data_IF_562596156656
#
_entry.id   IF_562596156656
#
_cell.length_a   1.000
_cell.length_b   1.000
_cell.length_c   1.000
_cell.angle_alpha   90.00
_cell.angle_beta   90.00
_cell.angle_gamma   90.00
#
_symmetry.space_group_name_H-M   'P 1'
#
loop_
_entity.id
_entity.type
_entity.pdbx_description
1 polymer ?
#
# COMPACT_ATOMS: atom_id res chain seq x y z
N UNK A 1 -11.13 15.17 -23.83
CA UNK A 1 -9.50 15.66 -22.79
C UNK A 1 -9.00 14.61 -22.03
N UNK A 2 -9.94 13.85 -20.88
CA UNK A 2 -10.00 12.87 -20.07
C UNK A 2 -9.11 11.32 -21.01
N UNK A 3 -9.45 10.98 -22.07
CA UNK A 3 -9.01 9.70 -22.59
C UNK A 3 -7.22 9.92 -23.20
N UNK A 4 -6.60 11.24 -23.24
CA UNK A 4 -5.41 11.84 -23.70
C UNK A 4 -4.59 11.92 -22.49
N UNK A 5 -5.34 12.52 -21.17
CA UNK A 5 -4.08 12.55 -19.96
C UNK A 5 -3.85 11.23 -19.64
N UNK A 6 -5.23 10.23 -19.56
CA UNK A 6 -4.98 8.35 -19.25
C UNK A 6 -4.17 7.50 -20.20
N UNK A 7 -4.05 8.15 -21.60
CA UNK A 7 -2.77 7.27 -22.60
C UNK A 7 -1.16 8.43 -21.79
N UNK A 8 -1.17 9.44 -21.70
CA UNK A 8 -0.22 9.97 -21.52
C UNK A 8 0.21 9.51 -20.23
N UNK A 9 -0.24 9.53 -19.03
CA UNK A 9 -0.10 8.39 -17.44
C UNK A 9 0.17 7.43 -17.65
N UNK A 10 -0.35 6.34 -18.32
CA UNK A 10 -0.08 5.13 -19.24
C UNK A 10 1.60 5.14 -19.91
N UNK A 11 1.48 6.07 -20.23
CA UNK A 11 2.86 6.30 -20.91
C UNK A 11 4.07 7.20 -19.85
N UNK A 12 3.98 7.34 -19.20
CA UNK A 12 4.80 7.72 -17.85
C UNK A 12 4.72 6.57 -17.32
N UNK A 13 4.05 5.44 -16.60
CA UNK A 13 4.32 4.75 -16.21
C UNK A 13 4.60 3.70 -16.67
N UNK A 14 4.27 3.26 -18.19
CA UNK A 14 5.73 2.08 -18.68
C UNK A 14 7.07 2.71 -18.41
N UNK A 15 6.95 3.98 -18.70
CA UNK A 15 8.58 4.13 -18.75
C UNK A 15 9.43 4.13 -17.00
N UNK A 16 8.21 4.69 -15.78
CA UNK A 16 8.72 4.50 -14.23
C UNK A 16 8.68 3.12 -13.88
N UNK A 17 7.76 1.57 -14.45
CA UNK A 17 8.39 0.58 -14.84
C UNK A 17 9.11 -0.20 -15.22
N UNK A 18 9.65 0.33 -16.59
CA UNK A 18 10.85 -0.17 -17.17
C UNK A 18 12.14 0.74 -16.85
N UNK A 19 11.82 2.31 -16.13
CA UNK A 19 13.11 2.60 -15.27
C UNK A 19 13.29 1.64 -13.84
N UNK A 20 12.25 1.49 -13.21
CA UNK A 20 12.31 0.30 -11.84
C UNK A 20 12.98 -0.85 -12.08
N UNK A 21 12.65 -1.42 -13.44
CA UNK A 21 13.08 -3.16 -13.61
C UNK A 21 14.27 -2.99 -14.03
N UNK A 22 14.67 -1.58 -14.83
CA UNK A 22 16.32 -1.45 -15.62
C UNK A 22 17.44 -1.07 -14.06
N UNK A 23 16.60 -0.42 -13.28
CA UNK A 23 17.54 0.02 -12.04
C UNK A 23 17.96 -0.88 -11.05
N UNK A 24 16.97 -1.73 -10.86
CA UNK A 24 17.03 -2.99 -10.07
C UNK A 24 17.33 -4.48 -10.74
N UNK A 25 17.31 -4.96 -12.02
CA UNK A 25 17.88 -5.55 -12.67
C UNK A 25 19.19 -5.61 -13.44
N UNK A 26 19.71 -4.07 -13.46
CA UNK A 26 21.40 -3.91 -13.73
C UNK A 26 22.45 -3.17 -12.25
N UNK A 27 21.62 -2.92 -11.43
CA UNK A 27 22.76 -3.47 -10.39
C UNK A 27 22.66 -4.73 -10.18
N UNK A 28 23.95 -5.39 -10.50
CA UNK A 28 24.25 -6.19 -9.94
C UNK A 28 24.16 -6.21 -8.32
N UNK A 29 23.95 -7.26 -7.67
CA UNK A 29 24.08 -7.18 -6.36
C UNK A 29 25.76 -7.67 -7.04
N UNK A 30 26.90 -6.67 -5.83
CA UNK A 30 28.24 -6.88 -6.14
C UNK A 30 27.90 -7.86 -5.22
N UNK A 31 28.43 -9.75 -6.02
CA UNK A 31 29.36 -10.53 -5.13
C UNK A 31 29.91 -10.46 -4.17
N UNK A 32 29.63 -10.35 -3.37
CA UNK A 32 29.78 -9.78 -1.89
C UNK A 32 31.61 -11.04 -2.16
N UNK A 33 32.79 -10.69 -1.68
CA UNK A 33 34.00 -11.42 -1.63
C UNK A 33 33.73 -12.55 -1.37
N UNK A 34 33.70 -13.77 -2.37
CA UNK A 34 33.38 -15.23 -2.03
C UNK A 34 34.35 -15.84 -1.11
N UNK A 35 33.96 -16.27 0.13
CA UNK A 35 35.20 -16.52 1.12
C UNK A 35 34.66 -17.82 0.90
N UNK A 36 35.50 -18.31 -0.41
CA UNK A 36 35.57 -19.75 -0.81
C UNK A 36 35.66 -20.76 0.38
N UNK A 37 34.84 -21.39 0.72
CA UNK A 37 34.75 -22.35 2.24
C UNK A 37 33.80 -23.12 3.16
N UNK A 38 32.04 -22.37 3.17
CA UNK A 38 31.32 -22.40 3.79
C UNK A 38 30.02 -22.05 3.27
N UNK A 39 29.12 -22.06 2.63
CA UNK A 39 28.14 -21.47 1.95
C UNK A 39 27.02 -22.21 3.38
N UNK A 40 26.94 -20.97 4.85
CA UNK A 40 25.93 -21.38 5.68
C UNK A 40 24.46 -20.74 4.77
N UNK A 41 23.99 -22.08 4.20
CA UNK A 41 22.70 -21.52 3.67
C UNK A 41 22.08 -21.48 4.73
N UNK A 42 21.29 -21.04 5.72
CA UNK A 42 20.15 -20.43 6.82
C UNK A 42 18.99 -20.81 5.94
N UNK A 43 18.40 -22.36 6.44
CA UNK A 43 17.26 -22.70 5.27
C UNK A 43 16.45 -22.12 5.84
N UNK A 44 16.08 -20.86 6.82
CA UNK A 44 14.81 -20.41 6.96
C UNK A 44 14.80 -19.33 6.18
N UNK A 45 15.92 -18.13 5.92
CA UNK A 45 16.02 -17.01 5.25
C UNK A 45 15.89 -17.66 3.92
N UNK A 46 16.94 -18.96 2.86
CA UNK A 46 16.08 -19.09 1.51
C UNK A 46 14.83 -19.35 1.35
N UNK A 47 14.05 -19.83 2.52
CA UNK A 47 12.30 -20.31 2.66
C UNK A 47 11.72 -18.93 2.25
N UNK A 48 12.28 -17.94 3.25
CA UNK A 48 11.44 -16.45 3.28
C UNK A 48 11.72 -15.75 1.75
N UNK A 49 13.00 -15.57 1.35
CA UNK A 49 13.31 -15.04 0.26
C UNK A 49 12.75 -16.13 -1.01
N UNK A 50 12.46 -17.29 -1.37
CA UNK A 50 11.55 -17.34 -2.13
C UNK A 50 10.23 -17.81 -2.37
N UNK A 51 10.08 -16.81 -0.95
CA UNK A 51 8.14 -17.10 -0.66
C UNK A 51 8.18 -15.53 -0.96
N UNK A 52 9.12 -14.70 -0.58
CA UNK A 52 8.69 -13.15 -0.79
C UNK A 52 9.18 -13.00 -2.62
N UNK A 53 10.00 -13.49 -3.05
CA UNK A 53 10.24 -13.61 -4.52
C UNK A 53 9.02 -13.82 -5.52
N UNK A 54 8.26 -14.78 -5.15
CA UNK A 54 7.01 -15.22 -5.51
C UNK A 54 5.55 -14.19 -5.42
N UNK A 55 5.74 -13.89 -4.11
CA UNK A 55 4.97 -12.70 -3.77
C UNK A 55 4.53 -11.37 -4.47
N UNK A 56 6.24 -11.08 -4.32
CA UNK A 56 6.53 -9.84 -5.17
C UNK A 56 6.76 -10.14 -6.64
N UNK A 57 6.91 -11.22 -7.47
CA UNK A 57 6.54 -11.76 -8.73
C UNK A 57 4.80 -11.02 -9.24
N UNK A 58 4.30 -12.01 -8.07
CA UNK A 58 2.95 -11.56 -8.15
C UNK A 58 2.30 -10.02 -7.95
N UNK A 59 3.00 -9.70 -6.65
CA UNK A 59 2.48 -7.99 -6.87
C UNK A 59 2.85 -7.06 -7.75
N UNK A 60 4.11 -7.24 -8.31
CA UNK A 60 4.53 -6.72 -9.61
C UNK A 60 3.54 -7.13 -10.97
N UNK A 61 3.27 -7.87 -11.07
CA UNK A 61 2.40 -8.08 -12.39
C UNK A 61 0.56 -7.57 -11.89
N UNK A 62 0.15 -7.92 -11.15
CA UNK A 62 -0.62 -7.01 -10.70
C UNK A 62 -0.94 -5.76 -10.49
N UNK A 63 0.29 -5.27 -9.90
CA UNK A 63 1.03 -3.99 -10.44
C UNK A 63 0.29 -3.30 -11.81
N UNK A 64 0.99 -4.01 -12.75
CA UNK A 64 0.86 -3.85 -14.21
C UNK A 64 -0.61 -4.11 -14.55
N UNK A 65 -1.04 -4.83 -14.47
CA UNK A 65 -2.23 -4.95 -14.95
C UNK A 65 -3.65 -4.45 -14.76
N UNK A 66 -3.21 -4.10 -13.38
CA UNK A 66 -4.61 -3.51 -12.55
C UNK A 66 -4.66 -1.86 -13.44
N UNK A 67 -3.80 -1.28 -13.68
CA UNK A 67 -4.18 0.04 -14.44
C UNK A 67 -4.77 -0.51 -15.41
N UNK A 68 -4.52 -1.81 -16.37
CA UNK A 68 -4.83 -1.92 -17.12
C UNK A 68 -6.32 -1.83 -17.17
N UNK A 69 -6.76 -3.10 -16.44
CA UNK A 69 -8.27 -3.73 -16.27
C UNK A 69 -8.89 -2.45 -15.56
N UNK A 70 -8.52 -1.75 -14.76
CA UNK A 70 -9.49 -0.98 -13.86
C UNK A 70 -8.95 0.26 -14.59
N UNK A 71 -8.57 0.91 -15.41
CA UNK A 71 -8.29 2.60 -15.31
C UNK A 71 -8.48 2.63 -17.06
N UNK A 72 -7.57 1.50 -17.98
CA UNK A 72 -7.95 1.94 -19.28
C UNK A 72 -9.43 1.11 -19.90
N UNK A 73 -9.67 0.24 -19.89
CA UNK A 73 -10.39 -0.80 -20.18
C UNK A 73 -12.04 -0.14 -19.84
N UNK A 74 -11.88 0.59 -18.30
CA UNK A 74 -13.01 1.13 -18.01
C UNK A 74 -13.54 2.54 -18.78
N UNK A 75 -12.53 2.95 -18.92
CA UNK A 75 -12.04 4.71 -19.68
C UNK A 75 -12.71 4.15 -20.69
N UNK A 76 -12.13 3.29 -21.64
CA UNK A 76 -12.50 3.15 -23.06
C UNK A 76 -13.85 2.57 -22.96
N UNK A 77 -14.50 1.84 -22.52
CA UNK A 77 -15.62 1.48 -22.49
C UNK A 77 -16.71 2.34 -22.55
N UNK A 78 -16.11 3.39 -21.64
CA UNK A 78 -17.46 4.26 -20.77
C UNK A 78 -17.30 4.96 -22.33
N UNK A 79 -16.38 5.07 -23.41
CA UNK A 79 -16.10 6.10 -24.42
C UNK A 79 -17.23 5.94 -25.79
N UNK A 80 -17.43 4.09 -25.48
CA UNK A 80 -18.67 3.46 -26.41
C UNK A 80 -19.81 3.31 -25.88
N UNK A 81 -19.74 3.04 -24.39
CA UNK A 81 -21.07 3.44 -23.77
C UNK A 81 -21.04 3.75 -22.60
N UNK A 82 -21.74 5.04 -22.32
CA UNK A 82 -21.89 5.51 -21.03
C UNK A 82 -22.72 5.44 -20.11
N UNK A 83 -23.63 4.42 -20.33
CA UNK A 83 -23.72 3.37 -18.91
C UNK A 83 -23.32 2.76 -18.52
N UNK A 84 -22.19 2.33 -18.93
CA UNK A 84 -21.11 1.59 -18.29
C UNK A 84 -20.75 2.04 -16.64
N UNK A 85 -21.00 3.07 -16.97
CA UNK A 85 -20.62 3.71 -15.21
C UNK A 85 -21.55 3.94 -13.86
N UNK A 86 -22.57 2.89 -14.55
CA UNK A 86 -23.90 2.14 -13.58
C UNK A 86 -23.09 1.07 -13.67
N UNK A 87 -22.93 0.13 -13.80
CA UNK A 87 -22.28 -1.21 -13.41
C UNK A 87 -21.78 -1.12 -12.27
N UNK A 88 -21.94 -2.48 -11.66
CA UNK A 88 -21.18 -2.63 -10.14
C UNK A 88 -20.05 -3.00 -10.45
N UNK A 89 -19.64 -3.30 -11.93
CA UNK A 89 -18.09 -3.26 -11.90
C UNK A 89 -17.36 -1.95 -11.39
N UNK A 90 -17.66 -1.00 -11.62
CA UNK A 90 -16.84 0.32 -11.23
C UNK A 90 -17.58 0.93 -9.57
N UNK A 91 -18.61 -0.42 -9.14
CA UNK A 91 -18.37 -0.12 -7.74
C UNK A 91 -17.10 0.20 -6.39
N UNK A 92 -16.70 0.69 -5.73
CA UNK A 92 -15.59 0.49 -4.93
C UNK A 92 -15.76 0.97 -3.24
N UNK A 93 -15.59 -0.05 -2.56
CA UNK A 93 -15.76 -0.07 -0.58
C UNK A 93 -14.95 1.02 -0.05
N UNK A 94 -15.91 1.92 0.37
CA UNK A 94 -15.40 2.91 1.02
C UNK A 94 -15.89 2.57 2.72
N UNK A 95 -14.85 2.40 3.67
CA UNK A 95 -15.18 2.12 4.74
C UNK A 95 -15.38 3.80 5.36
N UNK A 96 -16.75 3.31 6.44
CA UNK A 96 -17.05 5.09 6.90
C UNK A 96 -17.45 4.08 8.14
N UNK A 97 -17.51 5.38 9.00
CA UNK A 97 -18.24 5.44 10.26
C UNK A 97 -20.11 5.71 10.33
N UNK A 98 -20.46 4.79 10.56
CA UNK A 98 -22.56 5.36 10.61
C UNK A 98 -22.75 5.50 11.96
N UNK A 99 -23.40 6.66 12.25
CA UNK A 99 -24.29 6.23 13.60
C UNK A 99 -25.73 6.74 13.43
N UNK A 100 -26.73 5.64 13.60
CA UNK A 100 -28.01 5.42 13.39
C UNK A 100 -28.69 6.37 14.67
N UNK A 101 -29.19 6.85 14.76
CA UNK A 101 -30.28 7.78 16.08
C UNK A 101 -31.39 6.75 16.08
N UNK A 102 -31.41 5.71 16.91
CA UNK A 102 -32.92 5.20 17.14
C UNK A 102 -33.42 6.28 17.75
N UNK A 103 -33.62 7.21 18.12
CA UNK A 103 -34.89 8.18 18.37
C UNK A 103 -35.73 8.63 17.89
N UNK A 104 -35.07 8.76 16.10
CA UNK A 104 -35.70 9.01 15.09
C UNK A 104 -37.04 8.24 14.40
N UNK A 105 -36.77 6.68 14.98
CA UNK A 105 -37.01 5.06 14.28
C UNK A 105 -38.60 5.18 15.38
N UNK A 106 -39.51 5.92 14.84
CA UNK A 106 -40.94 5.43 15.54
C UNK A 106 -41.30 4.25 15.53
N UNK A 107 -40.76 3.19 15.00
CA UNK A 107 -41.23 2.35 15.22
C UNK A 107 -40.32 1.14 16.30
N UNK A 108 -39.47 1.49 16.94
CA UNK A 108 -38.30 1.17 18.21
C UNK A 108 -38.81 1.44 19.70
N UNK A 109 -39.86 0.83 20.21
CA UNK A 109 -39.52 0.99 22.21
C UNK A 109 -38.44 0.65 22.22
N UNK A 110 -37.28 1.69 22.91
CA UNK A 110 -36.32 1.48 23.54
C UNK A 110 -36.16 1.49 24.60
N UNK A 111 -35.73 0.71 25.63
CA UNK A 111 -35.26 0.52 26.86
C UNK A 111 -34.07 0.20 27.42
N UNK A 112 -33.12 0.77 28.35
CA UNK A 112 -31.92 0.49 29.03
C UNK A 112 -31.03 1.16 28.74
N UNK A 113 -30.66 2.16 27.37
CA UNK A 113 -30.02 2.67 26.29
C UNK A 113 -29.78 4.18 27.07
N UNK A 114 -28.72 4.63 27.37
CA UNK A 114 -28.13 5.82 27.78
C UNK A 114 -28.33 7.06 26.85
N UNK A 115 -27.54 6.60 26.04
CA UNK A 115 -27.49 7.18 24.68
C UNK A 115 -28.04 5.93 23.82
N UNK A 116 -29.37 6.03 22.87
CA UNK A 116 -29.88 5.33 21.67
C UNK A 116 -29.01 5.78 20.47
N UNK A 117 -27.93 5.48 20.11
CA UNK A 117 -27.47 5.84 19.09
C UNK A 117 -26.91 4.91 18.52
N UNK A 118 -27.04 3.80 17.49
CA UNK A 118 -26.18 2.67 17.45
C UNK A 118 -25.32 3.27 16.56
N UNK A 119 -23.43 2.86 16.64
CA UNK A 119 -22.23 3.43 16.12
C UNK A 119 -21.33 2.40 15.76
N UNK A 120 -21.14 2.63 14.41
CA UNK A 120 -20.15 0.90 14.08
C UNK A 120 -19.51 1.72 12.16
N UNK A 121 -18.69 0.82 12.59
CA UNK A 121 -17.74 0.40 11.01
C UNK A 121 -18.51 0.15 9.98
N UNK A 122 -18.97 0.09 8.63
CA UNK A 122 -18.91 -0.37 7.53
C UNK A 122 -18.38 0.08 6.93
N UNK A 123 -18.66 -1.04 5.69
CA UNK A 123 -17.96 -1.50 4.26
C UNK A 123 -19.25 -0.68 3.51
N UNK A 124 -18.71 0.04 2.61
CA UNK A 124 -20.05 0.38 1.91
C UNK A 124 -19.62 0.40 -0.13
N UNK A 125 -20.42 -0.35 -0.70
CA UNK A 125 -19.75 -0.04 -2.27
C UNK A 125 -20.72 1.06 -2.71
N UNK A 126 -20.11 1.79 -3.01
CA UNK A 126 -20.25 3.28 -3.47
C UNK A 126 -19.73 3.75 -5.51
N UNK A 127 -21.10 3.38 -6.02
CA UNK A 127 -20.57 3.47 -7.96
C UNK A 127 -20.70 5.38 -7.74
N UNK A 128 -20.03 5.52 -8.20
CA UNK A 128 -19.26 7.24 -7.99
C UNK A 128 -20.49 8.24 -9.39
N UNK A 129 -21.32 9.20 -9.23
CA UNK A 129 -22.05 9.93 -10.16
C UNK A 129 -20.97 10.29 -10.92
N UNK A 130 -19.56 10.41 -10.25
CA UNK A 130 -18.77 11.11 -11.40
C UNK A 130 -17.32 10.71 -11.48
N UNK A 131 -16.64 10.86 -12.87
CA UNK A 131 -15.92 9.41 -13.04
C UNK A 131 -14.04 9.97 -12.54
N UNK A 132 -14.59 11.36 -12.26
CA UNK A 132 -13.43 12.10 -11.49
C UNK A 132 -12.68 10.95 -10.56
N UNK A 133 -14.05 10.74 -9.04
CA UNK A 133 -13.58 9.84 -8.58
C UNK A 133 -13.41 9.04 -8.01
N UNK A 134 -13.92 8.51 -8.78
CA UNK A 134 -13.39 6.57 -9.13
C UNK A 134 -12.15 6.82 -9.80
N UNK A 135 -11.62 7.49 -10.53
CA UNK A 135 -9.99 7.98 -11.14
C UNK A 135 -9.37 7.79 -9.56
N UNK A 136 -9.51 8.96 -9.27
CA UNK A 136 -8.92 9.21 -7.67
C UNK A 136 -9.32 8.27 -7.02
N UNK A 137 -10.07 7.23 -6.40
CA UNK A 137 -10.16 6.28 -6.05
C UNK A 137 -8.79 5.19 -7.14
N UNK A 138 -9.02 4.90 -7.64
CA UNK A 138 -8.36 3.84 -8.53
C UNK A 138 -6.62 4.28 -8.14
N UNK A 139 -6.15 5.57 -8.37
CA UNK A 139 -4.91 5.74 -8.05
C UNK A 139 -4.06 6.10 -6.67
N UNK A 140 -5.45 6.12 -6.14
CA UNK A 140 -4.62 5.59 -4.63
C UNK A 140 -4.29 4.08 -4.67
N UNK A 141 -4.92 3.17 -4.83
CA UNK A 141 -5.37 1.98 -4.62
C UNK A 141 -4.01 1.43 -5.37
N UNK A 142 -3.83 2.05 -6.41
CA UNK A 142 -2.20 1.90 -7.35
C UNK A 142 -1.23 2.21 -6.26
N UNK A 143 -1.22 3.80 -5.49
CA UNK A 143 -0.05 4.10 -4.84
C UNK A 143 -0.03 3.01 -3.96
N UNK A 144 -1.35 2.31 -3.28
CA UNK A 144 -0.81 1.84 -2.07
C UNK A 144 -0.07 0.25 -2.66
N UNK A 145 -0.31 -0.16 -3.65
CA UNK A 145 0.32 -1.21 -4.34
C UNK A 145 1.57 -1.35 -4.94
N UNK A 146 2.05 -0.14 -5.55
CA UNK A 146 3.65 0.48 -5.50
C UNK A 146 4.06 0.31 -4.49
N UNK A 147 3.51 1.29 -3.18
CA UNK A 147 4.34 0.89 -1.89
C UNK A 147 4.58 -0.53 -1.53
N UNK A 148 3.74 -1.04 -1.74
CA UNK A 148 3.76 -2.89 -1.61
C UNK A 148 5.20 -3.21 -2.45
N UNK A 149 5.40 -2.98 -3.30
CA UNK A 149 6.14 -3.82 -3.84
C UNK A 149 7.31 -3.36 -4.02
N UNK A 150 7.16 -1.77 -3.43
CA UNK A 150 8.70 -1.39 -3.08
C UNK A 150 9.37 -1.66 -1.95
N UNK A 151 8.49 -2.00 -0.54
CA UNK A 151 8.88 -2.68 0.55
C UNK A 151 9.36 -4.55 0.57
N UNK A 152 8.19 -5.06 -0.69
CA UNK A 152 8.77 -6.13 -0.78
C UNK A 152 10.08 -6.53 -1.63
N UNK A 153 10.37 -5.58 -2.44
CA UNK A 153 12.15 -5.44 -3.29
C UNK A 153 12.53 -5.43 -1.74
N UNK A 154 13.06 -4.46 -1.16
CA UNK A 154 13.78 -4.26 -0.14
C UNK A 154 13.85 -5.55 0.92
N UNK A 155 12.74 -6.46 1.45
CA UNK A 155 12.58 -7.17 1.62
C UNK A 155 13.71 -8.47 1.13
N UNK A 156 13.23 -8.83 -0.26
CA UNK A 156 13.78 -9.63 -1.30
C UNK A 156 15.25 -9.22 -1.07
N UNK A 157 15.63 -8.16 -1.05
CA UNK A 157 16.98 -7.70 -0.88
C UNK A 157 17.63 -8.00 0.17
N UNK A 158 17.31 -8.00 1.39
CA UNK A 158 17.94 -8.23 2.74
C UNK A 158 18.00 -9.57 2.66
N UNK A 159 17.21 -10.54 2.67
CA UNK A 159 16.88 -12.18 2.60
C UNK A 159 18.16 -12.77 1.78
N UNK A 160 18.34 -11.88 0.45
CA UNK A 160 18.86 -12.15 -0.31
C UNK A 160 20.82 -12.27 0.11
N UNK A 161 20.81 -10.66 0.67
CA UNK A 161 22.06 -10.61 1.69
C UNK A 161 22.46 -11.98 2.64
N UNK A 162 21.18 -11.93 2.95
CA UNK A 162 21.77 -13.01 4.15
C UNK A 162 21.95 -14.70 3.57
N UNK A 163 20.68 -14.64 2.48
CA UNK A 163 21.64 -16.38 1.92
C UNK A 163 22.86 -16.25 1.15
N UNK A 164 23.04 -15.01 0.98
CA UNK A 164 24.88 -14.61 0.33
C UNK A 164 25.86 -14.85 1.94
N UNK A 165 25.34 -15.26 2.98
CA UNK A 165 26.25 -15.14 3.86
C UNK A 165 26.90 -13.39 4.79
N UNK A 166 26.31 -12.16 3.70
CA UNK A 166 26.42 -11.14 4.37
C UNK A 166 25.05 -10.47 5.09
N UNK A 167 24.79 -10.75 5.98
CA UNK A 167 24.01 -10.39 7.60
C UNK A 167 24.13 -8.87 7.65
N UNK A 168 25.37 -8.54 7.99
CA UNK A 168 25.83 -7.32 8.54
C UNK A 168 26.48 -6.54 7.12
N UNK A 169 25.39 -5.57 6.08
CA UNK A 169 26.08 -4.90 5.60
C UNK A 169 25.38 -3.55 5.53
N UNK A 170 25.84 -2.39 5.20
CA UNK A 170 25.19 -1.12 4.61
C UNK A 170 23.68 -1.07 3.59
N UNK A 171 24.40 -2.27 2.80
CA UNK A 171 22.40 -2.64 2.41
C UNK A 171 21.63 -2.92 2.81
N UNK A 172 21.71 -3.64 3.94
CA UNK A 172 20.79 -4.18 4.96
C UNK A 172 19.87 -3.20 5.65
N UNK A 173 21.01 -2.27 6.42
CA UNK A 173 20.85 -1.13 6.84
C UNK A 173 20.08 -0.22 6.36
N UNK A 174 20.22 0.13 4.90
CA UNK A 174 19.94 1.22 4.22
C UNK A 174 18.45 0.62 3.86
N UNK A 175 18.27 -0.61 3.47
CA UNK A 175 16.73 -1.32 3.20
C UNK A 175 16.12 -0.78 4.13
N UNK A 176 16.32 -0.83 5.61
CA UNK A 176 15.65 -1.25 6.71
C UNK A 176 14.86 0.24 7.14
N UNK A 177 15.73 1.19 7.12
CA UNK A 177 15.76 2.91 7.14
C UNK A 177 14.53 2.96 6.23
N UNK A 178 15.08 3.04 4.53
CA UNK A 178 14.30 3.15 3.43
C UNK A 178 12.42 2.68 4.11
N UNK A 179 12.44 1.71 4.28
CA UNK A 179 11.40 0.65 4.67
C UNK A 179 10.68 1.31 5.63
N UNK A 180 11.05 1.80 6.97
CA UNK A 180 10.62 1.95 8.19
C UNK A 180 9.94 3.62 7.77
N UNK A 181 10.71 4.60 6.69
CA UNK A 181 10.82 5.67 6.40
C UNK A 181 9.05 5.78 5.99
N UNK A 182 9.02 4.97 5.00
CA UNK A 182 8.26 5.18 4.07
C UNK A 182 7.02 4.61 4.50
N UNK A 183 7.23 3.39 5.30
CA UNK A 183 5.71 3.03 6.32
C UNK A 183 5.43 4.22 7.31
N UNK A 184 6.29 4.85 7.65
CA UNK A 184 5.72 6.38 8.65
C UNK A 184 4.99 7.06 8.03
N UNK A 185 6.03 7.50 6.92
CA UNK A 185 4.91 8.74 5.86
C UNK A 185 3.60 8.50 5.36
N UNK A 186 3.82 6.96 4.77
CA UNK A 186 2.17 6.57 4.21
C UNK A 186 1.31 6.54 5.29
N UNK A 187 1.58 5.75 6.79
CA UNK A 187 0.45 5.79 7.43
C UNK A 187 0.20 7.20 8.17
N UNK A 188 1.18 8.21 7.87
CA UNK A 188 0.48 9.23 8.51
C UNK A 188 -0.03 10.49 7.19
N UNK A 189 0.04 9.90 6.54
CA UNK A 189 -0.72 10.92 4.89
C UNK A 189 -1.97 9.62 4.59
N UNK A 190 -2.01 8.85 4.52
CA UNK A 190 -3.07 7.92 3.99
C UNK A 190 -4.29 8.16 4.94
N UNK A 191 -4.29 7.97 6.35
CA UNK A 191 -5.61 8.38 6.93
C UNK A 191 -6.14 10.21 6.22
N UNK A 192 -5.15 11.36 5.33
CA UNK A 192 -5.76 12.66 5.51
C UNK A 192 -6.20 12.35 3.92
N UNK A 193 -5.76 11.49 3.15
CA UNK A 193 -5.78 10.71 1.98
C UNK A 193 -6.97 10.28 1.72
N UNK A 194 -7.61 9.23 2.71
CA UNK A 194 -8.97 8.66 3.01
C UNK A 194 -9.70 9.98 3.40
N UNK A 195 -9.88 10.67 4.04
CA UNK A 195 -10.97 11.28 4.82
C UNK A 195 -10.78 12.55 3.77
N UNK A 196 -10.31 12.95 3.09
CA UNK A 196 -10.55 14.08 2.24
C UNK A 196 -10.73 13.40 1.08
N UNK A 197 -10.07 12.20 0.45
CA UNK A 197 -10.54 11.46 -0.96
C UNK A 197 -11.92 10.67 -0.59
N UNK A 198 -12.22 10.13 0.65
CA UNK A 198 -13.40 9.65 0.29
C UNK A 198 -14.27 10.65 0.72
N UNK A 199 -14.13 11.38 1.87
CA UNK A 199 -15.35 12.58 1.75
C UNK A 199 -15.40 13.38 1.12
N UNK A 200 -14.86 13.62 -0.40
CA UNK A 200 -15.12 14.45 -1.35
C UNK A 200 -16.42 13.43 -2.06
N UNK A 201 -16.42 12.25 -1.64
CA UNK A 201 -17.54 11.33 -2.77
C UNK A 201 -18.59 10.71 -1.76
N UNK A 202 -18.66 10.95 -0.21
CA UNK A 202 -19.65 11.02 0.57
C UNK A 202 -20.40 12.26 0.60
N UNK A 203 -19.52 13.87 0.26
CA UNK A 203 -20.27 14.33 0.55
C UNK A 203 -21.68 14.82 -0.86
N UNK A 204 -21.78 13.74 -1.80
CA UNK A 204 -22.56 13.79 -2.98
C UNK A 204 -23.47 12.77 -2.60
N UNK A 205 -23.16 11.85 -1.81
CA UNK A 205 -24.58 10.74 -1.24
C UNK A 205 -25.20 11.65 -0.19
N UNK A 206 -26.74 11.82 -0.87
CA UNK A 206 -27.89 12.24 -0.53
C UNK A 206 -27.99 11.33 0.94
N UNK A 207 -27.61 10.20 1.43
CA UNK A 207 -28.39 9.34 2.66
C UNK A 207 -28.08 10.11 3.87
N UNK A 208 -27.72 11.03 4.18
CA UNK A 208 -27.48 12.04 5.03
C UNK A 208 -28.94 12.12 5.82
N UNK A 209 -29.61 11.37 6.05
CA UNK A 209 -31.01 11.88 6.78
C UNK A 209 -30.64 12.15 8.28
N UNK A 210 -31.27 12.59 9.02
CA UNK A 210 -30.90 13.12 10.51
C UNK A 210 -30.75 11.62 11.20
N UNK A 211 -31.82 10.87 10.80
CA UNK A 211 -31.62 9.30 11.28
C UNK A 211 -30.20 8.75 11.28
N UNK A 212 -29.40 9.01 10.37
CA UNK A 212 -28.22 8.00 9.67
C UNK A 212 -27.73 9.37 9.31
N UNK A 213 -26.55 9.51 9.83
CA UNK A 213 -25.21 9.76 9.55
C UNK A 213 -23.83 9.20 9.31
N UNK A 214 -23.47 9.08 7.95
CA UNK A 214 -22.31 8.54 7.11
C UNK A 214 -21.35 9.62 7.64
N UNK A 215 -20.33 9.01 8.03
CA UNK A 215 -18.88 10.03 7.90
C UNK A 215 -17.69 9.57 7.84
N UNK A 216 -16.68 9.98 7.21
CA UNK A 216 -15.03 9.49 6.08
C UNK A 216 -14.68 8.91 7.17
N UNK A 217 -14.67 7.74 7.35
CA UNK A 217 -13.20 7.08 8.00
C UNK A 217 -12.01 7.87 8.44
N UNK A 218 -11.63 7.97 9.36
CA UNK A 218 -10.25 8.39 9.85
C UNK A 218 -9.77 7.66 10.91
N UNK A 219 -8.58 6.78 10.37
CA UNK A 219 -7.87 6.33 11.74
C UNK A 219 -6.57 6.30 11.19
N UNK A 220 -5.71 6.95 12.09
CA UNK A 220 -4.06 6.61 12.37
C UNK A 220 -3.77 5.30 13.12
N UNK A 221 -2.95 4.17 11.79
CA UNK A 221 -2.68 2.76 12.31
C UNK A 221 -1.69 3.06 13.21
N UNK A 222 -1.58 3.34 14.49
CA UNK A 222 -0.27 3.34 15.56
C UNK A 222 0.28 2.29 14.87
N UNK A 223 0.12 1.25 15.18
CA UNK A 223 0.89 -0.32 14.91
C UNK A 223 1.74 -0.50 13.59
N UNK A 224 1.22 0.50 12.28
CA UNK A 224 2.63 0.39 11.62
C UNK A 224 3.18 1.92 11.67
N UNK A 225 3.25 3.01 12.60
CA UNK A 225 3.83 3.80 12.78
C UNK A 225 4.80 3.22 13.46
N UNK A 226 4.12 2.59 15.02
CA UNK A 226 5.26 1.94 15.84
C UNK A 226 6.19 1.09 14.82
N UNK A 227 5.66 -0.38 13.93
CA UNK A 227 6.56 -1.24 13.10
C UNK A 227 7.40 -0.05 12.01
N UNK A 228 7.06 1.14 11.71
CA UNK A 228 8.14 2.01 10.53
C UNK A 228 8.94 2.43 12.13
N UNK A 229 8.91 2.90 13.21
CA UNK A 229 10.05 3.07 14.33
C UNK A 229 10.77 2.12 14.34
N UNK A 230 10.41 0.69 14.74
CA UNK A 230 10.94 -0.42 15.03
C UNK A 230 12.06 -0.69 13.75
N UNK A 231 11.51 -0.65 12.46
CA UNK A 231 12.41 -0.56 11.41
C UNK A 231 13.58 0.22 11.48
N UNK A 232 13.42 1.23 11.84
CA UNK A 232 14.85 2.62 12.45
C UNK A 232 15.93 2.14 13.04
N UNK A 233 14.89 2.04 14.41
CA UNK A 233 15.94 1.34 15.52
C UNK A 233 16.95 0.30 15.16
N UNK A 234 15.92 -1.07 14.21
CA UNK A 234 16.94 -2.38 13.79
C UNK A 234 17.66 -1.81 13.06
N UNK A 235 17.70 -1.00 11.85
CA UNK A 235 18.44 -0.45 10.85
C UNK A 235 20.03 0.13 12.19
N UNK A 236 19.82 0.76 12.70
CA UNK A 236 20.49 1.54 13.52
C UNK A 236 21.30 -0.05 14.77
N UNK A 237 20.78 -0.55 15.20
CA UNK A 237 21.45 -1.49 15.89
C UNK A 237 22.15 -2.75 14.87
N UNK A 238 21.86 -2.69 13.50
CA UNK A 238 22.98 -3.35 12.24
C UNK A 238 23.79 -2.57 12.25
N UNK A 239 23.73 -1.23 11.65
CA UNK A 239 24.78 -0.58 11.83
C UNK A 239 25.53 -0.47 12.29
N UNK A 240 25.32 -0.60 13.93
CA UNK A 240 26.84 -0.33 14.91
C UNK A 240 27.30 -1.90 14.67
N UNK A 241 26.47 -3.13 14.16
CA UNK A 241 27.03 -4.34 14.26
C UNK A 241 28.33 -4.62 12.90
N UNK A 242 27.48 -3.75 11.93
CA UNK A 242 28.38 -3.76 11.12
C UNK A 242 29.65 -3.21 11.20
N UNK A 243 29.50 -2.04 11.54
CA UNK A 243 31.21 -1.37 12.19
C UNK A 243 31.50 -2.00 12.89
N UNK A 244 31.41 -2.69 13.74
CA UNK A 244 32.15 -3.84 15.16
C UNK A 244 32.28 -4.95 13.95
N UNK A 245 31.73 -5.37 12.77
CA UNK A 245 32.15 -6.28 12.15
C UNK A 245 33.28 -5.87 11.12
N UNK A 246 33.76 -4.82 10.92
CA UNK A 246 34.77 -3.83 9.90
C UNK A 246 36.06 -3.80 10.55
N UNK A 247 36.02 -3.53 12.18
CA UNK A 247 36.66 -3.08 13.08
C UNK A 247 37.38 -4.32 13.86
N UNK A 248 36.70 -5.65 13.58
CA UNK A 248 37.08 -7.10 14.04
C UNK A 248 37.55 -7.46 12.29
N UNK A 249 37.21 -7.32 11.62
CA UNK A 249 38.17 -7.76 10.12
C UNK A 249 39.27 -6.96 10.28
N UNK A 250 39.56 -5.66 10.71
CA UNK A 250 40.60 -4.60 10.70
C UNK A 250 41.92 -5.32 11.87
N UNK A 251 41.33 -6.18 12.55
CA UNK A 251 42.33 -6.38 13.87
C UNK A 251 42.73 -7.54 13.56
N UNK A 252 42.40 -8.54 13.01
CA UNK A 252 42.73 -9.95 12.33
C UNK A 252 43.92 -10.13 11.33
#
# INVERSE_FOLDING_TARGET
MAGFLTFLLGLVYAIILIWIIRRYSIKHIPGGSYIKGEKRTYRLANVLRIIISVVLVSSVFTAIIWPFAFYVYPAIRHLFDPSFLTDKIMSFDINTFFRLDLKMQSALKITGLEDQTLRGKVSMGIIPQKIIFWHIYQLLDWLKNLILCYILLEFHNIFTSICNGDAFTGVITGSLKKMGIIIIIWNSLSPFVQYYGYGAVLKNITVSTEALKITPYFYVGIEYLFLGVALLVLAGIINEAVKMHEEQRLTI
#
